data_IF_733104739038
#
_entry.id   IF_733104739038
#
_cell.length_a   1.000
_cell.length_b   1.000
_cell.length_c   1.000
_cell.angle_alpha   90.00
_cell.angle_beta   90.00
_cell.angle_gamma   90.00
#
_symmetry.space_group_name_H-M   'P 1'
#
loop_
_entity.id
_entity.type
_entity.pdbx_description
1 polymer ?
#
# COMPACT_ATOMS: atom_id res chain seq x y z
N UNK A 1 10.58 -7.51 1.55
CA UNK A 1 11.17 -8.78 2.10
C UNK A 1 9.98 -9.75 2.40
N UNK A 2 10.28 -10.81 1.31
CA UNK A 2 9.00 -12.36 0.78
C UNK A 2 9.42 -13.78 1.85
N UNK A 3 8.77 -14.37 1.99
CA UNK A 3 8.86 -16.01 2.32
C UNK A 3 10.47 -16.22 2.18
N UNK A 4 10.61 -16.45 0.72
CA UNK A 4 11.81 -16.65 0.29
C UNK A 4 12.81 -16.58 0.76
N UNK A 5 13.03 -14.92 0.59
CA UNK A 5 14.01 -14.43 1.33
C UNK A 5 14.32 -14.39 2.40
N UNK A 6 13.39 -14.32 3.21
CA UNK A 6 13.68 -14.72 4.51
C UNK A 6 13.95 -16.23 5.08
N UNK A 7 13.88 -17.12 4.45
CA UNK A 7 14.62 -18.72 4.49
C UNK A 7 15.60 -18.61 3.75
N UNK A 8 16.33 -17.89 2.98
CA UNK A 8 17.75 -17.16 2.61
C UNK A 8 18.74 -16.82 3.45
N UNK A 9 18.10 -15.90 4.21
CA UNK A 9 18.86 -15.10 5.63
C UNK A 9 18.60 -15.57 6.64
N UNK A 10 18.24 -16.95 6.65
CA UNK A 10 17.82 -17.27 7.78
C UNK A 10 17.29 -16.98 9.23
N UNK A 11 16.38 -15.89 8.73
CA UNK A 11 14.92 -15.01 9.09
C UNK A 11 14.48 -16.14 10.16
N UNK A 12 14.14 -17.04 9.25
CA UNK A 12 13.42 -17.79 9.74
C UNK A 12 13.64 -19.12 9.22
N UNK A 13 13.36 -20.12 10.36
CA UNK A 13 14.21 -21.75 10.10
C UNK A 13 13.27 -21.99 8.86
N UNK A 14 14.27 -23.04 8.14
CA UNK A 14 14.28 -23.65 6.91
C UNK A 14 12.56 -24.09 6.70
N UNK A 15 12.04 -25.19 7.40
CA UNK A 15 11.13 -25.70 7.68
C UNK A 15 9.68 -25.06 8.60
N UNK A 16 10.02 -24.02 7.85
CA UNK A 16 8.80 -22.95 8.85
C UNK A 16 8.16 -22.51 7.93
N UNK A 17 6.42 -22.87 8.06
CA UNK A 17 5.77 -22.21 7.21
C UNK A 17 4.44 -22.02 7.97
N UNK A 18 3.93 -20.76 8.19
CA UNK A 18 2.95 -20.32 8.69
C UNK A 18 1.87 -19.88 7.19
N UNK A 19 0.81 -20.25 7.46
CA UNK A 19 -0.11 -19.79 6.24
C UNK A 19 0.03 -19.58 4.83
N UNK A 20 0.31 -18.34 4.72
CA UNK A 20 1.00 -17.62 3.43
C UNK A 20 2.57 -17.03 3.37
N UNK A 21 3.04 -17.74 4.36
CA UNK A 21 4.49 -17.44 4.63
C UNK A 21 4.70 -17.80 5.89
N UNK A 22 4.78 -16.54 6.63
CA UNK A 22 4.67 -16.44 7.78
C UNK A 22 4.04 -15.18 8.58
N UNK A 23 4.23 -15.25 9.30
CA UNK A 23 3.39 -14.14 10.22
C UNK A 23 3.65 -12.84 10.48
N UNK A 24 2.75 -11.66 10.51
CA UNK A 24 3.18 -10.25 10.08
C UNK A 24 3.68 -9.37 11.61
N UNK A 25 3.40 -10.12 12.05
CA UNK A 25 3.94 -10.03 13.38
C UNK A 25 5.82 -10.07 13.41
N UNK A 26 6.10 -11.50 12.65
CA UNK A 26 7.74 -11.46 12.29
C UNK A 26 8.21 -10.62 11.37
N UNK A 27 7.22 -10.24 10.54
CA UNK A 27 7.21 -9.03 9.48
C UNK A 27 7.94 -8.06 9.85
N UNK A 28 7.32 -7.61 10.93
CA UNK A 28 7.10 -6.00 11.75
C UNK A 28 8.69 -6.31 12.37
N UNK A 29 9.01 -7.47 13.08
CA UNK A 29 10.30 -7.39 13.82
C UNK A 29 11.40 -7.63 12.73
N UNK A 30 11.11 -7.66 11.79
CA UNK A 30 12.32 -8.21 10.61
C UNK A 30 12.58 -6.85 10.05
N UNK A 31 11.37 -6.47 9.77
CA UNK A 31 11.67 -4.93 9.50
C UNK A 31 12.00 -3.82 10.15
N UNK A 32 12.31 -3.99 11.47
CA UNK A 32 12.47 -3.13 12.75
C UNK A 32 14.10 -3.60 12.42
N UNK A 33 14.41 -4.52 12.35
CA UNK A 33 15.84 -4.94 12.14
C UNK A 33 16.52 -4.35 10.81
N UNK A 34 16.12 -4.90 9.67
CA UNK A 34 16.54 -4.15 8.19
C UNK A 34 16.24 -2.71 8.38
N UNK A 35 15.57 -1.82 8.74
CA UNK A 35 15.53 -0.12 9.07
C UNK A 35 16.66 0.08 10.04
N UNK A 36 16.24 -0.67 11.34
CA UNK A 36 18.07 -0.55 11.86
C UNK A 36 18.95 -0.38 11.32
N UNK A 37 19.35 -1.02 10.49
CA UNK A 37 20.65 -1.53 9.29
C UNK A 37 20.77 -0.42 8.36
N UNK A 38 19.78 -0.16 7.74
CA UNK A 38 19.42 0.88 6.57
C UNK A 38 19.57 2.72 7.10
N UNK A 39 19.29 2.47 8.39
CA UNK A 39 19.70 4.21 8.62
C UNK A 39 20.72 4.42 9.48
N UNK A 40 21.98 3.16 9.59
CA UNK A 40 23.08 3.29 9.85
C UNK A 40 24.06 3.53 8.90
N UNK A 41 23.40 3.16 7.12
CA UNK A 41 24.16 3.73 6.31
C UNK A 41 23.83 5.18 6.00
N UNK A 42 25.06 5.54 4.77
CA UNK A 42 25.53 6.83 4.07
C UNK A 42 24.90 7.04 2.86
N UNK A 43 23.75 5.89 2.40
CA UNK A 43 23.09 5.97 1.32
C UNK A 43 21.54 6.40 1.36
N UNK A 44 20.64 7.02 0.66
CA UNK A 44 19.23 6.77 1.09
C UNK A 44 18.44 5.92 0.93
N UNK A 45 17.68 4.91 2.08
CA UNK A 45 17.02 3.80 1.44
C UNK A 45 15.63 3.95 1.13
N UNK A 46 15.11 3.07 0.59
CA UNK A 46 13.66 2.95 0.22
C UNK A 46 13.41 1.30 0.60
N UNK A 47 12.63 0.76 1.71
CA UNK A 47 12.31 -0.18 1.98
C UNK A 47 10.64 -0.41 2.31
N UNK A 48 10.39 -1.53 1.69
CA UNK A 48 9.13 -1.71 1.19
C UNK A 48 8.58 -3.16 1.64
N UNK A 49 7.62 -3.31 2.48
CA UNK A 49 6.88 -4.71 2.79
C UNK A 49 5.30 -4.76 2.53
N UNK A 50 4.98 -6.21 2.64
CA UNK A 50 3.73 -6.35 2.19
C UNK A 50 3.47 -7.28 3.48
N UNK A 51 2.28 -6.86 4.26
CA UNK A 51 1.30 -7.54 5.51
C UNK A 51 0.54 -8.49 4.70
N UNK A 52 0.23 -9.74 5.22
CA UNK A 52 -0.94 -10.63 4.54
C UNK A 52 -0.95 -10.94 5.47
N UNK A 53 -1.23 -11.38 6.67
CA UNK A 53 -2.60 -11.98 7.73
C UNK A 53 -3.57 -11.47 7.31
N UNK A 54 -4.55 -10.61 6.99
CA UNK A 54 -5.84 -9.80 6.06
C UNK A 54 -5.79 -10.81 4.93
N UNK A 55 -5.22 -11.38 4.76
CA UNK A 55 -5.31 -12.32 3.35
C UNK A 55 -6.60 -13.39 3.47
N UNK A 56 -7.27 -13.00 2.06
CA UNK A 56 -8.37 -13.90 1.78
C UNK A 56 -7.83 -15.71 1.51
N UNK A 57 -8.89 -16.58 2.25
CA UNK A 57 -9.86 -16.26 3.29
C UNK A 57 -9.77 -16.27 4.51
N UNK A 58 -10.57 -15.64 5.43
CA UNK A 58 -10.72 -15.17 6.83
C UNK A 58 -9.58 -14.72 7.74
N UNK A 59 -8.39 -14.73 7.06
CA UNK A 59 -7.22 -14.46 7.68
C UNK A 59 -6.70 -15.29 8.38
N UNK A 60 -5.55 -14.62 9.21
CA UNK A 60 -4.75 -15.75 10.22
C UNK A 60 -4.83 -14.60 11.35
N UNK A 61 -5.10 -15.17 12.25
CA UNK A 61 -5.14 -14.37 13.56
C UNK A 61 -3.67 -15.36 14.60
N UNK A 62 -2.86 -13.98 14.30
CA UNK A 62 -1.48 -14.66 15.36
C UNK A 62 -1.91 -14.85 16.66
N UNK A 63 -1.88 -16.02 17.59
CA UNK A 63 -2.02 -16.45 18.77
C UNK A 63 -2.12 -15.88 20.01
N UNK A 64 -1.28 -14.33 19.70
CA UNK A 64 -0.93 -13.38 20.87
C UNK A 64 -2.06 -12.06 20.52
N UNK A 65 -2.27 -11.79 19.53
CA UNK A 65 -3.69 -10.78 19.08
C UNK A 65 -4.71 -11.15 20.10
N UNK A 66 -5.12 -10.34 20.88
CA UNK A 66 -6.66 -10.06 21.85
C UNK A 66 -7.88 -10.33 20.99
N UNK A 67 -8.80 -11.05 21.53
CA UNK A 67 -10.00 -11.32 20.97
C UNK A 67 -11.37 -10.22 21.00
N UNK A 68 -11.49 -9.08 20.86
CA UNK A 68 -12.71 -8.47 21.31
C UNK A 68 -13.92 -8.94 20.63
N UNK A 69 -14.18 -9.10 19.50
CA UNK A 69 -15.27 -9.31 18.28
C UNK A 69 -15.16 -10.96 18.73
N UNK A 70 -16.66 -11.24 18.01
CA UNK A 70 -17.01 -12.62 18.05
C UNK A 70 -16.44 -13.41 16.37
N UNK A 71 -16.53 -12.43 15.34
CA UNK A 71 -16.14 -12.92 14.33
C UNK A 71 -14.56 -13.01 14.54
N UNK A 72 -13.69 -14.18 13.72
CA UNK A 72 -12.59 -14.37 13.90
C UNK A 72 -11.97 -12.78 13.01
N UNK A 73 -12.49 -12.39 11.59
CA UNK A 73 -11.80 -11.99 10.55
C UNK A 73 -12.08 -10.78 11.19
N UNK A 74 -12.93 -9.88 11.82
CA UNK A 74 -13.00 -8.63 12.69
C UNK A 74 -11.70 -8.58 13.83
N UNK A 75 -11.67 -9.45 14.17
CA UNK A 75 -10.18 -9.80 15.12
C UNK A 75 -8.97 -10.01 14.18
N UNK A 76 -8.80 -10.52 12.82
CA UNK A 76 -7.84 -10.20 12.18
C UNK A 76 -7.44 -8.75 11.69
N UNK A 77 -8.56 -8.37 11.57
CA UNK A 77 -8.41 -6.83 10.86
C UNK A 77 -7.94 -5.93 12.14
N UNK A 78 -8.53 -6.03 13.24
CA UNK A 78 -8.11 -5.43 14.47
C UNK A 78 -7.04 -5.81 14.95
N UNK A 79 -6.13 -7.01 14.57
CA UNK A 79 -4.89 -6.89 15.01
C UNK A 79 -3.83 -6.32 14.22
N UNK A 80 -4.32 -6.61 12.64
CA UNK A 80 -3.09 -6.17 12.12
C UNK A 80 -3.20 -4.74 11.78
N UNK A 81 -4.48 -3.66 12.24
CA UNK A 81 -4.57 -2.30 12.60
C UNK A 81 -3.31 -2.24 13.43
N UNK A 82 -3.84 -2.71 14.54
CA UNK A 82 -3.21 -2.60 15.74
C UNK A 82 -1.37 -2.88 15.58
N UNK A 83 -1.44 -3.65 15.35
CA UNK A 83 0.33 -4.10 14.51
C UNK A 83 1.09 -3.01 14.19
N UNK A 84 0.28 -2.53 12.74
CA UNK A 84 0.62 -1.46 11.98
C UNK A 84 1.01 -0.14 12.59
N UNK A 85 -0.35 -0.23 13.55
CA UNK A 85 -0.29 1.24 14.14
C UNK A 85 1.31 1.62 14.94
N UNK A 86 1.37 -0.06 16.08
CA UNK A 86 2.51 -0.01 17.01
C UNK A 86 3.81 0.24 16.30
N UNK A 87 3.78 -0.22 14.63
CA UNK A 87 5.05 -0.11 13.75
C UNK A 87 5.51 1.60 13.55
N UNK A 88 4.34 1.89 13.39
CA UNK A 88 4.54 3.29 12.67
C UNK A 88 4.68 4.51 14.01
N UNK A 89 4.45 3.75 15.30
CA UNK A 89 4.77 4.36 16.50
C UNK A 89 6.55 4.30 16.27
N UNK A 90 7.08 3.30 16.49
CA UNK A 90 8.12 2.44 16.50
C UNK A 90 8.72 3.21 15.87
N UNK A 91 8.77 3.46 14.28
CA UNK A 91 9.23 4.04 13.42
C UNK A 91 9.35 5.69 13.91
N UNK A 92 8.40 6.08 14.03
CA UNK A 92 8.58 7.61 14.55
C UNK A 92 9.22 8.02 15.81
N UNK A 93 9.79 6.67 16.57
CA UNK A 93 10.58 6.95 17.82
C UNK A 93 11.75 6.69 17.73
N UNK A 94 12.10 6.43 16.14
CA UNK A 94 13.76 6.20 15.77
C UNK A 94 14.47 7.63 15.35
N UNK A 95 15.72 7.67 15.48
CA UNK A 95 16.09 8.67 15.30
C UNK A 95 16.24 9.12 13.74
N UNK A 96 16.06 8.58 13.12
CA UNK A 96 16.01 8.41 11.67
C UNK A 96 14.40 8.83 10.60
N UNK A 97 13.62 9.27 11.70
CA UNK A 97 11.65 9.58 11.94
C UNK A 97 12.01 11.04 10.73
N UNK A 98 12.30 11.38 11.39
CA UNK A 98 12.69 12.85 10.68
C UNK A 98 12.32 13.31 9.45
N UNK A 99 14.20 12.52 9.13
CA UNK A 99 14.07 11.84 7.30
C UNK A 99 13.87 11.24 6.84
N UNK A 100 12.37 10.43 7.25
CA UNK A 100 11.76 9.04 6.68
C UNK A 100 10.54 9.69 6.49
N UNK A 101 10.07 9.85 5.15
CA UNK A 101 8.20 9.92 4.69
C UNK A 101 7.62 8.06 4.77
N UNK A 102 6.66 8.02 5.61
CA UNK A 102 5.92 6.47 5.60
C UNK A 102 4.84 6.52 4.91
N UNK A 103 4.66 5.65 3.97
CA UNK A 103 3.25 5.88 3.12
C UNK A 103 2.70 4.67 3.75
N UNK A 104 1.94 4.39 3.70
CA UNK A 104 0.91 3.13 3.74
C UNK A 104 -0.51 3.12 2.79
N UNK A 105 -0.51 2.39 2.45
CA UNK A 105 -1.47 1.63 1.21
C UNK A 105 -1.84 0.43 1.33
N UNK A 106 -3.45 0.21 0.68
CA UNK A 106 -4.42 -0.81 0.74
C UNK A 106 -3.72 -0.95 -0.82
N UNK A 107 -3.87 -2.51 -0.93
CA UNK A 107 -2.96 -3.02 -2.41
C UNK A 107 -4.21 -3.34 -3.43
N UNK A 108 -5.09 -3.75 -2.45
CA UNK A 108 -7.06 -3.63 -3.01
C UNK A 108 -7.86 -4.02 -2.02
N UNK A 109 -9.43 -3.80 -2.88
CA UNK A 109 -10.21 -4.46 -1.93
C UNK A 109 -10.20 -5.56 -1.30
N UNK A 110 -10.44 -6.09 0.00
CA UNK A 110 -10.81 -7.21 0.08
C UNK A 110 -11.87 -8.09 0.05
N UNK A 111 -11.59 -9.37 -0.59
CA UNK A 111 -12.47 -10.50 -0.95
C UNK A 111 -13.21 -10.90 -1.30
N UNK A 112 -13.20 -11.14 0.27
CA UNK A 112 -14.25 -11.80 1.28
C UNK A 112 -15.57 -10.95 1.16
N UNK A 113 -16.27 -11.18 -0.20
CA UNK A 113 -17.97 -10.40 -0.58
C UNK A 113 -18.79 -10.63 0.45
N UNK A 114 -19.15 -11.66 1.14
CA UNK A 114 -20.34 -12.25 1.78
C UNK A 114 -19.88 -11.35 3.14
N UNK A 115 -18.81 -11.08 3.89
CA UNK A 115 -18.23 -10.32 5.07
C UNK A 115 -18.50 -9.29 5.20
N UNK A 116 -17.56 -8.41 3.87
CA UNK A 116 -18.50 -7.29 3.51
C UNK A 116 -19.72 -6.63 3.01
N UNK A 117 -20.54 -7.58 2.58
CA UNK A 117 -21.67 -7.01 2.75
C UNK A 117 -22.56 -7.45 3.90
N UNK A 118 -22.44 -8.11 4.67
CA UNK A 118 -22.77 -8.12 6.10
C UNK A 118 -23.00 -6.77 6.85
N UNK A 119 -21.54 -6.62 6.81
CA UNK A 119 -21.08 -5.09 7.28
C UNK A 119 -21.45 -3.46 6.08
N UNK A 120 -21.67 -3.70 5.26
CA UNK A 120 -21.86 -2.58 4.26
C UNK A 120 -23.82 -2.45 4.68
N UNK A 121 -24.42 -1.91 5.28
CA UNK A 121 -25.66 -1.24 5.41
C UNK A 121 -26.48 -0.32 4.37
N UNK A 122 -25.24 0.60 3.98
CA UNK A 122 -25.54 1.81 3.12
C UNK A 122 -25.70 1.20 1.99
N UNK A 123 -26.79 2.08 0.94
CA UNK A 123 -27.26 1.34 -0.30
C UNK A 123 -25.69 1.81 -1.28
N UNK A 124 -25.44 3.15 -1.03
CA UNK A 124 -24.37 3.83 -1.89
C UNK A 124 -22.95 3.61 -1.41
N UNK A 125 -22.71 3.10 -0.30
CA UNK A 125 -21.31 2.95 0.09
C UNK A 125 -20.75 2.59 -0.89
N UNK A 126 -19.35 2.90 -1.39
CA UNK A 126 -18.85 3.13 -2.01
C UNK A 126 -17.25 2.15 -1.38
N UNK A 127 -16.99 1.28 -1.43
CA UNK A 127 -15.66 0.83 -0.52
C UNK A 127 -14.45 1.29 -1.07
N UNK A 128 -13.53 2.10 -0.49
CA UNK A 128 -11.81 2.31 -1.20
C UNK A 128 -10.90 1.89 -0.10
N UNK A 129 -9.96 2.06 -0.30
CA UNK A 129 -8.50 1.37 0.16
C UNK A 129 -8.52 3.04 0.81
N UNK A 130 -7.81 2.39 1.93
CA UNK A 130 -6.83 3.08 2.73
C UNK A 130 -5.29 3.68 2.75
N UNK A 131 -5.03 4.93 2.83
CA UNK A 131 -4.26 5.35 2.06
C UNK A 131 -3.54 6.67 2.63
N UNK A 132 -2.40 6.61 3.96
CA UNK A 132 -1.54 7.57 3.93
C UNK A 132 -0.38 8.30 4.14
N UNK A 133 -0.03 9.77 3.86
CA UNK A 133 1.59 9.64 4.06
C UNK A 133 1.67 10.41 5.09
N UNK A 134 2.48 9.85 5.80
CA UNK A 134 3.19 10.34 7.10
C UNK A 134 4.73 10.89 7.48
N UNK A 135 4.92 11.96 7.66
CA UNK A 135 6.17 12.91 7.45
C UNK A 135 6.37 13.09 6.06
N UNK A 136 5.28 13.71 5.15
CA UNK A 136 5.97 14.05 3.71
C UNK A 136 6.60 15.63 3.93
N UNK A 137 7.73 15.55 2.89
CA UNK A 137 8.31 16.94 3.17
C UNK A 137 7.50 17.97 2.14
N UNK A 138 6.47 17.72 1.71
CA UNK A 138 5.33 18.64 1.11
C UNK A 138 4.49 18.96 1.75
N UNK A 139 3.64 19.83 2.03
CA UNK A 139 2.32 19.83 1.72
C UNK A 139 0.98 20.07 1.23
N UNK A 140 0.25 18.86 1.30
CA UNK A 140 -0.87 19.02 0.00
C UNK A 140 -1.32 20.31 -0.03
N UNK A 141 -1.93 20.86 -1.54
CA UNK A 141 -3.26 21.80 -1.59
C UNK A 141 -4.58 21.29 -1.02
N UNK A 142 -4.57 20.56 -1.15
CA UNK A 142 -6.01 19.75 -0.22
C UNK A 142 -5.83 18.69 0.16
N UNK A 143 -6.10 17.64 1.01
CA UNK A 143 -6.24 16.76 1.90
C UNK A 143 -7.46 15.57 1.78
N UNK A 144 -8.72 16.88 1.11
CA UNK A 144 -9.78 15.86 1.04
C UNK A 144 -10.33 15.92 -0.54
N UNK A 145 -11.78 15.23 -0.77
CA UNK A 145 -12.07 15.33 -1.93
C UNK A 145 -11.50 14.98 -3.26
N UNK A 146 -10.41 15.21 -3.23
CA UNK A 146 -9.51 14.37 -4.98
C UNK A 146 -10.00 12.95 -5.45
N UNK A 147 -10.06 12.62 -6.45
CA UNK A 147 -10.46 11.42 -6.75
C UNK A 147 -9.31 10.87 -7.46
N UNK A 148 -8.25 9.80 -7.21
CA UNK A 148 -7.45 9.37 -7.26
C UNK A 148 -7.25 7.97 -7.56
N UNK A 149 -6.02 7.11 -8.44
CA UNK A 149 -6.16 6.00 -8.90
C UNK A 149 -4.50 5.06 -7.87
N UNK A 150 -4.18 4.03 -8.41
CA UNK A 150 -2.69 3.46 -7.98
C UNK A 150 -1.68 4.23 -8.77
N UNK A 151 -2.10 4.95 -10.16
CA UNK A 151 -1.12 5.44 -11.10
C UNK A 151 -0.83 7.04 -10.44
N UNK A 152 -1.55 7.66 -9.65
CA UNK A 152 -1.19 8.89 -8.65
C UNK A 152 -0.35 8.96 -7.64
N UNK A 153 0.11 7.09 -7.18
CA UNK A 153 1.23 6.56 -6.13
C UNK A 153 2.21 7.19 -6.41
N UNK A 154 2.86 6.95 -7.58
CA UNK A 154 4.24 7.17 -8.16
C UNK A 154 4.37 8.40 -7.90
N UNK A 155 3.67 8.75 -8.57
CA UNK A 155 4.65 10.56 -8.75
C UNK A 155 4.25 11.28 -7.23
N UNK A 156 3.18 11.03 -6.34
CA UNK A 156 2.78 11.45 -4.87
C UNK A 156 4.37 11.04 -3.80
N UNK A 157 4.35 9.63 -4.46
CA UNK A 157 5.75 8.87 -3.35
C UNK A 157 7.21 9.94 -3.43
N UNK A 158 7.32 10.15 -5.38
CA UNK A 158 8.29 11.47 -5.26
C UNK A 158 8.07 12.54 -4.41
N UNK A 159 7.23 13.20 -4.59
CA UNK A 159 6.50 14.30 -4.27
C UNK A 159 7.24 14.41 -2.28
N UNK A 160 6.16 13.38 -1.84
CA UNK A 160 6.18 13.19 -0.72
C UNK A 160 7.65 12.97 0.31
N UNK A 161 8.80 12.63 -0.81
CA UNK A 161 9.96 12.71 -0.13
C UNK A 161 10.82 14.17 -0.98
N UNK A 162 10.12 14.85 -1.73
CA UNK A 162 10.70 16.06 -1.53
C UNK A 162 11.41 16.37 -2.62
N UNK A 163 11.24 15.55 -3.94
CA UNK A 163 11.51 15.28 -5.70
C UNK A 163 10.35 16.27 -6.21
N UNK A 164 11.33 17.26 -7.13
CA UNK A 164 10.44 18.38 -7.80
C UNK A 164 10.07 17.69 -9.00
N UNK A 165 8.43 17.55 -9.82
CA UNK A 165 8.31 16.50 -10.68
C UNK A 165 7.91 17.63 -11.66
N UNK A 166 8.44 18.01 -12.99
CA UNK A 166 8.30 19.12 -13.54
C UNK A 166 6.79 18.52 -13.96
N UNK A 167 5.83 19.45 -14.18
CA UNK A 167 4.83 19.31 -14.77
C UNK A 167 3.69 18.80 -13.49
N UNK A 168 4.19 18.20 -12.39
CA UNK A 168 3.71 17.22 -11.52
C UNK A 168 2.82 16.07 -12.06
N UNK A 169 3.56 15.46 -12.88
CA UNK A 169 3.03 14.15 -13.89
C UNK A 169 3.94 13.07 -13.97
N UNK A 170 3.88 11.94 -13.96
CA UNK A 170 4.23 10.91 -14.55
C UNK A 170 3.78 10.02 -15.23
N UNK A 171 4.03 9.41 -15.84
CA UNK A 171 3.17 8.70 -16.76
C UNK A 171 1.54 9.09 -16.39
N UNK A 172 0.78 8.18 -16.40
CA UNK A 172 -0.49 8.23 -16.24
C UNK A 172 -1.18 8.98 -14.73
N UNK A 173 -0.42 8.98 -13.87
CA UNK A 173 -0.27 9.51 -12.24
C UNK A 173 -0.10 11.03 -12.16
N UNK A 174 -0.62 11.56 -11.43
CA UNK A 174 0.10 13.15 -10.95
C UNK A 174 0.32 12.89 -9.47
N UNK A 175 0.91 14.42 -9.16
CA UNK A 175 1.41 14.65 -7.82
C UNK A 175 -0.15 15.18 -6.95
N UNK A 176 -0.75 13.81 -5.84
CA UNK A 176 -1.76 14.34 -5.06
C UNK A 176 -1.59 15.31 -4.54
N UNK A 177 -0.57 15.67 -4.28
CA UNK A 177 -0.07 17.30 -3.20
C UNK A 177 -0.36 18.57 -4.16
N UNK A 178 -0.20 18.47 -5.74
CA UNK A 178 -0.58 19.33 -6.36
C UNK A 178 -1.90 19.89 -7.04
N UNK A 179 -2.29 21.24 -7.49
CA UNK A 179 -3.72 21.21 -7.71
C UNK A 179 -3.98 20.61 -9.46
N UNK A 180 -2.69 19.57 -9.37
CA UNK A 180 -2.80 18.65 -10.85
C UNK A 180 -4.22 17.72 -10.90
N UNK A 181 -5.15 18.02 -11.97
CA UNK A 181 -6.35 17.36 -11.83
C UNK A 181 -5.96 15.82 -12.47
N UNK A 182 -6.30 14.99 -11.67
CA UNK A 182 -5.93 13.40 -11.83
C UNK A 182 -6.89 12.89 -13.03
N UNK A 183 -6.70 11.78 -13.86
CA UNK A 183 -7.13 11.25 -14.99
C UNK A 183 -8.58 11.23 -14.35
N UNK A 184 -8.80 10.69 -13.41
CA UNK A 184 -10.46 10.22 -12.22
C UNK A 184 -11.10 11.72 -12.66
N UNK A 185 -10.46 12.72 -12.25
CA UNK A 185 -11.05 13.79 -11.83
C UNK A 185 -11.07 14.89 -13.40
N UNK A 186 -10.44 14.41 -14.31
CA UNK A 186 -10.67 14.61 -15.98
C UNK A 186 -12.25 13.80 -16.64
N UNK A 187 -12.19 12.47 -16.26
CA UNK A 187 -13.32 12.21 -16.71
C UNK A 187 -14.59 11.69 -16.31
N UNK A 188 -14.67 12.52 -14.39
CA UNK A 188 -15.38 12.78 -14.14
C UNK A 188 -15.65 11.88 -12.76
N UNK A 189 -15.62 10.51 -13.00
CA UNK A 189 -15.56 8.82 -12.36
C UNK A 189 -14.60 8.19 -12.46
N UNK A 190 -14.80 7.16 -11.53
CA UNK A 190 -13.74 5.81 -11.76
C UNK A 190 -14.31 4.78 -13.07
N UNK A 191 -15.69 5.14 -13.20
CA UNK A 191 -16.50 4.50 -13.98
C UNK A 191 -16.61 5.03 -15.26
N UNK A 192 -15.91 6.36 -15.61
CA UNK A 192 -15.84 6.52 -17.05
C UNK A 192 -14.41 6.25 -17.47
N UNK A 193 -13.29 6.59 -16.29
CA UNK A 193 -12.20 6.61 -16.49
C UNK A 193 -12.29 4.93 -17.00
N UNK A 194 -12.48 3.83 -16.45
CA UNK A 194 -12.25 2.67 -16.58
C UNK A 194 -12.72 2.33 -17.65
N UNK A 195 -14.04 2.94 -18.18
CA UNK A 195 -14.07 2.69 -19.82
C UNK A 195 -14.00 2.89 -21.04
N UNK A 196 -12.69 4.11 -20.71
CA UNK A 196 -11.67 4.81 -21.32
C UNK A 196 -10.16 4.06 -20.94
N UNK A 197 -10.28 3.02 -20.36
CA UNK A 197 -9.10 2.44 -19.98
C UNK A 197 -9.44 0.46 -20.81
N UNK A 198 -10.38 0.48 -20.82
CA UNK A 198 -10.79 -0.60 -21.13
C UNK A 198 -10.80 -0.22 -23.03
N UNK A 199 -10.60 0.66 -23.59
CA UNK A 199 -10.43 1.04 -25.13
C UNK A 199 -9.27 0.46 -25.80
N UNK A 200 -9.48 -0.38 -26.54
CA UNK A 200 -8.37 -0.85 -27.39
C UNK A 200 -7.36 -0.39 -28.07
N UNK A 201 -6.21 0.24 -28.04
CA UNK A 201 -5.20 0.86 -28.53
C UNK A 201 -4.40 -0.13 -29.62
N UNK A 202 -4.27 0.39 -30.89
CA UNK A 202 -3.73 -0.23 -32.52
C UNK A 202 -2.42 0.42 -31.79
N UNK A 203 -2.01 1.60 -31.41
CA UNK A 203 -0.39 1.60 -30.74
C UNK A 203 -0.14 0.74 -29.74
N UNK A 204 -0.39 0.92 -28.99
CA UNK A 204 -0.27 -0.37 -27.77
C UNK A 204 0.39 -1.69 -28.38
N UNK A 205 -0.71 -2.19 -29.23
CA UNK A 205 -0.82 -3.20 -29.39
C UNK A 205 0.27 -3.84 -31.17
N UNK A 206 0.46 -2.85 -31.65
CA UNK A 206 1.27 -3.38 -32.43
C UNK A 206 2.81 -2.55 -32.55
N UNK A 207 3.10 -1.60 -31.33
CA UNK A 207 4.46 -0.82 -31.04
C UNK A 207 5.21 -1.56 -29.50
N UNK A 208 4.56 -1.89 -28.67
CA UNK A 208 4.45 -3.02 -27.49
C UNK A 208 3.85 -3.69 -27.09
N UNK A 209 3.00 -4.41 -27.38
CA UNK A 209 2.74 -5.71 -27.07
C UNK A 209 3.62 -6.66 -28.44
N UNK A 210 3.28 -6.55 -29.59
CA UNK A 210 4.06 -6.69 -31.18
C UNK A 210 5.33 -6.19 -31.41
N UNK A 211 5.88 -6.18 -30.77
CA UNK A 211 6.72 -5.15 -31.73
C UNK A 211 7.63 -6.11 -32.76
N UNK A 212 7.14 -6.12 -34.42
CA UNK A 212 7.92 -6.29 -35.20
C UNK A 212 6.81 -7.39 -35.96
N UNK A 213 5.18 -7.85 -36.04
CA UNK A 213 4.49 -8.19 -37.35
C UNK A 213 3.91 -7.16 -37.85
N UNK A 214 4.71 -6.52 -39.02
CA UNK A 214 4.48 -5.81 -39.86
C UNK A 214 4.41 -6.94 -41.03
#
# INVERSE_FOLDING_TARGET
MDYTYAIENEMIPSDYKVWWGYEDKKLFEHAKTELGRLSQLDDPFNFQMLTVDTHFTDGWLDPTCPTPYEKQYDNVHACSSQQVGEFVEWIQSQPFADNTTVIITGDHLGMQTSYYNELITEPNYRRTMYNVFINPAITPISSTGRLFSSFDMYPSTLAAMGVVIDGNQMGLGVNLFSEKTTLIEQYGSLEAFNEELAKRSEYYERTILLPGDK
#
